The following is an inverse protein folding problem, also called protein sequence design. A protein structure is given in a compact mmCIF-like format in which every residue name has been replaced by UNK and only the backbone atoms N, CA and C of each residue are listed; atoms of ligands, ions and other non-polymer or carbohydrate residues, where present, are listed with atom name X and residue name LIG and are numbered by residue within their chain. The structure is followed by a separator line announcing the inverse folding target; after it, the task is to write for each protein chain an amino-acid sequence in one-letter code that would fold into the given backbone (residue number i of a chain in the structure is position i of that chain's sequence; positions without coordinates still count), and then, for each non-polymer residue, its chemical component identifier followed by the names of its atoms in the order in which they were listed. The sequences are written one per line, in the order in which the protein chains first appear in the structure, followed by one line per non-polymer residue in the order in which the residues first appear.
data_IF_029144564360
#
_entry.id   IF_029144564360
#
_cell.length_a   1.000
_cell.length_b   1.000
_cell.length_c   1.000
_cell.angle_alpha   90.00
_cell.angle_beta   90.00
_cell.angle_gamma   90.00
#
_symmetry.space_group_name_H-M   'P 1'
#
loop_
_entity.id
_entity.type
_entity.pdbx_description
1 polymer ?
#
# COMPACT_ATOMS: atom_id res chain seq x y z
N UNK A 1 3.77 -17.72 0.52
CA UNK A 1 4.83 -17.04 0.77
C UNK A 1 5.19 -15.70 0.36
N UNK A 2 5.69 -14.84 0.20
CA UNK A 2 5.32 -13.60 0.07
C UNK A 2 6.80 -12.81 -0.56
N UNK A 3 6.45 -12.26 -1.36
CA UNK A 3 7.09 -11.68 -2.70
C UNK A 3 7.04 -9.80 -2.63
N UNK A 4 8.08 -9.12 -2.50
CA UNK A 4 8.14 -7.82 -2.49
C UNK A 4 8.08 -7.36 -3.71
N UNK A 5 7.62 -5.89 -4.46
CA UNK A 5 7.43 -5.18 -5.23
C UNK A 5 7.77 -3.56 -4.72
N UNK A 6 8.03 -2.84 -5.85
CA UNK A 6 8.06 -1.50 -5.62
C UNK A 6 7.35 -0.92 -6.86
N UNK A 7 5.97 -1.58 -7.51
CA UNK A 7 6.08 -1.01 -8.85
C UNK A 7 4.70 0.03 -8.15
N UNK A 8 4.67 1.41 -9.10
CA UNK A 8 3.37 1.69 -9.19
C UNK A 8 2.32 1.08 -9.27
N UNK A 9 1.44 1.83 -8.59
CA UNK A 9 0.22 1.55 -9.05
C UNK A 9 -1.15 2.86 -8.74
N UNK A 10 -2.28 2.14 -9.40
CA UNK A 10 -3.53 3.40 -9.66
C UNK A 10 -4.20 2.32 -8.02
N UNK A 11 -4.49 3.64 -7.10
CA UNK A 11 -5.53 3.05 -5.98
C UNK A 11 -6.82 4.41 -5.94
N UNK A 12 -7.65 3.77 -6.02
CA UNK A 12 -9.12 4.63 -5.44
C UNK A 12 -8.75 4.65 -4.14
N UNK A 13 -9.22 5.91 -3.87
CA UNK A 13 -9.70 6.04 -2.05
C UNK A 13 -11.29 6.96 -1.82
N UNK A 14 -11.68 6.59 -0.87
CA UNK A 14 -13.22 7.05 -0.61
C UNK A 14 -12.43 8.32 0.63
N UNK A 15 -13.43 9.00 0.63
CA UNK A 15 -13.33 10.06 1.83
C UNK A 15 -12.35 9.55 2.97
N UNK A 16 -11.57 10.06 3.48
CA UNK A 16 -10.74 9.96 4.49
C UNK A 16 -9.53 9.35 4.38
N UNK A 17 -9.16 9.25 3.04
CA UNK A 17 -8.32 8.01 2.66
C UNK A 17 -7.77 6.72 2.51
N UNK A 18 -8.99 6.26 3.11
CA UNK A 18 -9.04 4.98 2.71
C UNK A 18 -9.06 3.82 1.54
N UNK A 19 -8.48 3.35 1.34
CA UNK A 19 -8.00 2.63 -0.52
C UNK A 19 -9.54 1.28 -0.78
N UNK A 20 -10.05 1.90 -1.44
CA UNK A 20 -11.04 1.03 -1.77
C UNK A 20 -10.96 0.12 -3.14
N UNK A 21 -9.79 0.18 -3.98
CA UNK A 21 -9.83 -0.63 -5.40
C UNK A 21 -8.38 -0.04 -5.56
N UNK A 22 -7.46 -0.76 -6.71
CA UNK A 22 -6.28 -0.72 -6.57
C UNK A 22 -5.93 -1.92 -8.35
N UNK A 23 -5.54 -0.89 -9.26
CA UNK A 23 -4.97 -2.09 -10.48
C UNK A 23 -3.72 -1.78 -10.45
N UNK A 24 -3.25 -3.02 -10.41
CA UNK A 24 -1.64 -3.66 -10.82
C UNK A 24 -1.83 -4.07 -11.93
N UNK A 25 -0.68 -4.37 -12.75
CA UNK A 25 -0.36 -5.29 -14.10
C UNK A 25 -1.57 -4.85 -15.06
N UNK A 26 -2.49 -4.21 -15.05
CA UNK A 26 -3.82 -4.26 -15.93
C UNK A 26 -4.49 -4.55 -15.05
N UNK A 27 -4.90 -5.37 -14.23
CA UNK A 27 -5.79 -5.97 -13.57
C UNK A 27 -6.32 -5.18 -12.19
N UNK A 28 -7.68 -5.02 -12.15
CA UNK A 28 -7.74 -4.46 -10.74
C UNK A 28 -8.74 -5.06 -10.32
N UNK A 29 -8.58 -4.84 -8.48
CA UNK A 29 -9.01 -6.02 -7.51
C UNK A 29 -9.30 -4.63 -6.44
N UNK A 30 -10.80 -5.42 -5.79
CA UNK A 30 -11.49 -4.36 -5.31
C UNK A 30 -10.71 -4.74 -3.78
N UNK A 31 -10.81 -3.97 -2.88
CA UNK A 31 -10.57 -3.84 -1.62
C UNK A 31 -11.92 -4.38 -0.59
N UNK A 32 -12.17 -5.44 0.33
CA UNK A 32 -13.16 -6.06 0.87
C UNK A 32 -12.89 -5.38 2.10
N UNK A 33 -11.62 -5.19 2.36
CA UNK A 33 -11.03 -5.21 4.25
C UNK A 33 -9.79 -4.05 4.24
N UNK A 34 -9.27 -3.50 4.95
CA UNK A 34 -8.39 -2.54 5.41
C UNK A 34 -7.75 -3.30 6.89
N UNK A 35 -6.99 -4.26 6.98
CA UNK A 35 -6.75 -4.88 8.22
C UNK A 35 -5.80 -3.65 9.09
N UNK A 36 -4.95 -2.99 8.58
CA UNK A 36 -3.87 -2.35 9.25
C UNK A 36 -3.22 -0.98 8.79
N UNK A 37 -3.08 0.04 9.19
CA UNK A 37 -2.10 0.73 8.50
C UNK A 37 -0.82 0.85 9.56
N UNK A 38 0.46 0.92 9.35
CA UNK A 38 1.52 1.43 9.85
C UNK A 38 2.33 2.41 9.42
N UNK A 39 3.10 3.46 9.90
CA UNK A 39 4.15 4.07 9.10
C UNK A 39 5.59 3.10 9.52
N UNK A 40 6.26 2.86 8.82
CA UNK A 40 7.87 2.79 8.83
C UNK A 40 8.11 4.08 10.04
N UNK A 41 8.31 3.53 11.07
CA UNK A 41 9.14 4.73 12.11
C UNK A 41 10.49 3.83 11.76
N UNK A 42 11.24 5.12 11.26
CA UNK A 42 12.46 5.50 10.90
C UNK A 42 13.41 4.28 12.26
N UNK A 43 14.77 3.87 11.24
CA UNK A 43 15.99 3.42 12.51
C UNK A 43 16.39 5.14 12.74
N UNK A 44 17.07 5.13 13.96
CA UNK A 44 17.61 6.34 14.32
C UNK A 44 18.74 6.94 13.76
N UNK A 45 19.31 6.25 12.72
CA UNK A 45 20.48 7.18 12.01
C UNK A 45 19.81 7.65 10.78
N UNK A 46 18.68 7.54 10.13
CA UNK A 46 17.88 8.36 8.98
C UNK A 46 17.57 9.97 9.59
N UNK A 47 17.98 11.13 8.63
CA UNK A 47 17.73 12.37 8.84
C UNK A 47 15.71 12.20 9.01
N UNK A 48 15.22 12.76 10.43
CA UNK A 48 14.23 13.10 10.17
C UNK A 48 13.09 13.52 8.87
N UNK A 49 12.86 12.94 7.91
CA UNK A 49 11.70 13.69 6.81
C UNK A 49 11.73 13.02 5.45
N UNK A 50 13.16 12.00 5.34
CA UNK A 50 13.48 11.44 4.41
C UNK A 50 12.96 10.54 3.42
N UNK A 51 11.66 9.38 4.17
CA UNK A 51 10.69 8.61 3.56
C UNK A 51 9.57 9.18 4.63
N UNK A 52 8.71 9.44 4.42
CA UNK A 52 7.29 9.58 4.80
C UNK A 52 6.49 8.42 4.06
N UNK A 53 6.81 7.13 4.25
CA UNK A 53 5.56 6.18 4.07
C UNK A 53 4.37 5.32 4.27
N UNK A 54 3.44 5.34 4.07
CA UNK A 54 2.20 5.09 5.15
C UNK A 54 2.04 3.48 4.20
N UNK A 55 1.97 2.48 5.41
CA UNK A 55 2.18 0.89 4.52
C UNK A 55 0.41 0.63 4.55
N UNK A 56 -0.32 0.05 4.09
CA UNK A 56 -2.08 -0.52 4.24
C UNK A 56 -1.41 -1.58 3.84
N UNK A 57 -2.16 -2.71 5.02
CA UNK A 57 -2.11 -4.14 4.49
C UNK A 57 -3.73 -4.63 3.95
N UNK A 58 -4.04 -4.24 2.74
CA UNK A 58 -5.32 -5.28 2.46
C UNK A 58 -5.99 -6.55 1.93
N UNK A 59 -7.24 -6.80 2.13
CA UNK A 59 -8.17 -7.93 1.35
C UNK A 59 -8.65 -7.24 0.22
N UNK A 60 -8.40 -8.29 -0.44
CA UNK A 60 -9.25 -8.12 -2.06
C UNK A 60 -10.52 -8.98 -1.88
N UNK A 61 -11.27 -8.48 -2.20
CA UNK A 61 -12.76 -9.44 -2.78
C UNK A 61 -12.51 -11.07 -3.25
N UNK A 62 -11.67 -10.95 -3.69
CA UNK A 62 -11.11 -12.81 -3.94
C UNK A 62 -9.88 -13.50 -3.09
N UNK A 63 -9.40 -12.76 -1.73
CA UNK A 63 -9.34 -13.35 -1.05
C UNK A 63 -7.77 -12.85 -0.46
N UNK A 64 -7.39 -12.19 -1.90
CA UNK A 64 -5.61 -11.78 -2.01
C UNK A 64 -5.36 -10.84 -0.89
N UNK A 65 -4.86 -10.87 -0.05
CA UNK A 65 -4.34 -10.85 0.90
C UNK A 65 -2.66 -9.10 -0.14
N UNK A 66 -2.76 -7.84 0.37
CA UNK A 66 -1.75 -7.13 -0.11
C UNK A 66 -1.49 -6.34 0.73
N UNK A 67 -0.16 -5.56 0.79
CA UNK A 67 0.92 -4.43 1.43
C UNK A 67 0.58 -3.46 0.13
N UNK A 68 0.24 -2.78 0.54
CA UNK A 68 0.52 -0.93 -0.27
C UNK A 68 1.13 -0.02 0.51
N UNK A 69 1.77 0.81 -0.07
CA UNK A 69 2.81 1.65 0.21
C UNK A 69 2.32 2.68 -0.38
N UNK A 70 1.40 3.84 0.57
CA UNK A 70 1.68 5.66 -0.10
C UNK A 70 2.55 6.25 0.58
N UNK A 71 3.25 6.75 -0.75
CA UNK A 71 4.55 7.81 -0.51
C UNK A 71 3.77 8.84 -0.56
N UNK A 72 3.94 9.70 0.57
CA UNK A 72 3.40 11.21 1.39
C UNK A 72 3.83 12.01 0.40
N UNK A 73 5.06 12.06 0.20
CA UNK A 73 5.89 12.87 -0.53
C UNK A 73 5.74 13.16 -2.27
N UNK A 74 5.49 12.28 -2.50
CA UNK A 74 5.36 11.99 -3.84
C UNK A 74 3.90 11.59 -4.41
N UNK A 75 3.19 11.66 -3.22
CA UNK A 75 1.80 11.61 -3.17
C UNK A 75 1.18 10.43 -3.84
N UNK A 76 2.04 9.25 -4.11
CA UNK A 76 1.84 7.58 -5.11
C UNK A 76 2.09 6.91 -4.52
N UNK A 77 0.79 5.82 -5.08
CA UNK A 77 0.74 4.63 -4.32
C UNK A 77 1.29 3.40 -5.23
N UNK A 78 2.38 2.17 -3.92
CA UNK A 78 3.41 1.02 -4.78
C UNK A 78 2.34 0.29 -4.11
N UNK A 79 2.68 -0.85 -5.01
CA UNK A 79 2.70 -2.16 -4.39
C UNK A 79 3.91 -2.50 -3.82
N UNK A 80 3.74 -3.27 -2.85
CA UNK A 80 4.69 -2.97 -1.49
C UNK A 80 5.42 -4.98 -1.70
N UNK A 81 3.90 -5.71 -1.08
CA UNK A 81 4.07 -7.09 -0.84
C UNK A 81 2.70 -7.73 -1.19
N UNK A 82 3.06 -8.83 -1.99
CA UNK A 82 1.86 -9.68 -2.36
C UNK A 82 2.10 -11.11 -1.32
N UNK A 83 1.03 -11.43 -0.37
CA UNK A 83 0.87 -12.50 0.18
C UNK A 83 0.15 -13.64 -0.46
N UNK A 84 0.68 -14.66 -0.73
CA UNK A 84 0.54 -15.63 -1.98
C UNK A 84 0.09 -17.25 -0.50
#
# INVERSE_FOLDING_TARGET
MSKIYDELIVVKTQEAGRPVRFTWRGRRYSIKECFSTWRERHSWWKKQGETNKLYMRVETDRGGLYDLCFDVNQRRWRMYRVWD
#
